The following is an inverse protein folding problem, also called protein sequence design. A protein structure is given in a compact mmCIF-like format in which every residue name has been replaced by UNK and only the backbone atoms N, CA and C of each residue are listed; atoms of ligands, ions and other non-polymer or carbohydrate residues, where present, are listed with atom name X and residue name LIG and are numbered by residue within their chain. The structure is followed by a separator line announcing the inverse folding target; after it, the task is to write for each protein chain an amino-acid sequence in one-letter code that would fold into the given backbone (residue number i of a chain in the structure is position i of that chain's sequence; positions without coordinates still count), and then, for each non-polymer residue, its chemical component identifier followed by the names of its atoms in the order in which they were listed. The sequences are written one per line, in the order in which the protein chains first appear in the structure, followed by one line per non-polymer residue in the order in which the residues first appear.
data_IF_782971465891
#
_entry.id   IF_782971465891
#
_cell.length_a   1.000
_cell.length_b   1.000
_cell.length_c   1.000
_cell.angle_alpha   90.00
_cell.angle_beta   90.00
_cell.angle_gamma   90.00
#
_symmetry.space_group_name_H-M   'P 1'
#
loop_
_entity.id
_entity.type
_entity.pdbx_description
1 polymer ?
#
# COMPACT_ATOMS: atom_id res chain seq x y z
N UNK A 1 -4.27 14.03 -14.46
CA UNK A 1 -2.99 14.35 -15.34
C UNK A 1 -1.56 14.10 -14.28
N UNK A 2 -1.69 15.04 -13.02
CA UNK A 2 -0.49 14.70 -12.44
C UNK A 2 -0.15 13.40 -11.35
N UNK A 3 -1.41 12.82 -11.24
CA UNK A 3 -1.04 11.41 -10.54
C UNK A 3 -0.37 10.09 -11.61
N UNK A 4 -0.29 9.96 -13.14
CA UNK A 4 0.00 9.50 -13.88
C UNK A 4 1.57 9.96 -14.36
N UNK A 5 1.77 10.84 -13.31
CA UNK A 5 3.05 11.33 -14.07
C UNK A 5 4.18 11.08 -12.96
N UNK A 6 3.27 11.75 -11.75
CA UNK A 6 4.11 11.50 -10.47
C UNK A 6 4.78 10.35 -9.70
N UNK A 7 3.57 10.21 -10.05
CA UNK A 7 3.04 8.36 -8.94
C UNK A 7 3.33 6.62 -10.43
N UNK A 8 2.65 7.37 -11.53
CA UNK A 8 2.39 6.60 -12.52
C UNK A 8 3.55 5.97 -13.02
N UNK A 9 3.64 5.23 -12.33
CA UNK A 9 3.96 3.16 -12.80
C UNK A 9 3.60 2.69 -11.88
N UNK A 10 3.74 2.65 -10.34
CA UNK A 10 3.62 1.92 -9.23
C UNK A 10 2.47 0.39 -9.53
N UNK A 11 1.86 1.28 -9.62
CA UNK A 11 0.65 0.09 -10.07
C UNK A 11 0.48 -0.96 -11.25
N UNK A 12 1.31 0.10 -12.12
CA UNK A 12 1.46 -0.78 -13.74
C UNK A 12 2.69 -1.77 -13.19
N UNK A 13 3.82 -1.35 -12.62
CA UNK A 13 5.09 -2.09 -12.53
C UNK A 13 4.56 -3.38 -11.44
N UNK A 14 3.53 -2.83 -10.47
CA UNK A 14 2.97 -4.02 -9.27
C UNK A 14 2.55 -5.01 -10.72
N UNK A 15 1.18 -5.09 -11.40
CA UNK A 15 0.85 -5.64 -12.33
C UNK A 15 1.89 -6.58 -13.07
N UNK A 16 2.95 -5.87 -13.59
CA UNK A 16 3.50 -6.20 -14.72
C UNK A 16 4.42 -7.22 -13.61
N UNK A 17 4.81 -7.31 -12.65
CA UNK A 17 5.76 -8.01 -11.48
C UNK A 17 5.13 -9.50 -11.47
N UNK A 18 3.19 -9.21 -11.13
CA UNK A 18 2.14 -9.93 -10.83
C UNK A 18 2.23 -11.25 -12.04
N UNK A 19 2.18 -10.53 -13.25
CA UNK A 19 2.12 -11.63 -14.35
C UNK A 19 3.22 -12.35 -14.35
N UNK A 20 4.48 -11.56 -14.09
CA UNK A 20 5.59 -12.24 -14.56
C UNK A 20 5.77 -13.25 -13.35
N UNK A 21 5.36 -13.33 -12.00
CA UNK A 21 5.32 -14.36 -10.79
C UNK A 21 4.84 -15.44 -11.42
N UNK A 22 3.22 -15.36 -12.07
CA UNK A 22 2.22 -16.37 -12.56
C UNK A 22 2.70 -16.80 -13.50
N UNK A 23 3.42 -16.60 -14.46
CA UNK A 23 4.18 -17.31 -16.08
C UNK A 23 5.11 -18.23 -15.26
N UNK A 24 5.81 -17.63 -14.23
CA UNK A 24 6.70 -18.40 -13.63
C UNK A 24 6.38 -19.34 -12.97
N UNK A 25 5.40 -19.16 -12.38
CA UNK A 25 4.35 -20.60 -11.85
C UNK A 25 3.79 -21.32 -12.37
N UNK A 26 3.40 -20.93 -13.74
CA UNK A 26 3.31 -21.65 -14.81
C UNK A 26 4.47 -22.77 -15.68
N UNK A 27 5.21 -21.43 -15.64
CA UNK A 27 6.84 -22.38 -16.32
C UNK A 27 7.15 -23.15 -15.45
N UNK A 28 7.23 -23.72 -13.85
CA UNK A 28 7.76 -24.10 -12.22
C UNK A 28 6.54 -25.80 -12.89
N UNK A 29 5.56 -24.99 -13.15
CA UNK A 29 4.35 -26.36 -13.04
C UNK A 29 4.69 -27.28 -14.33
N UNK A 30 5.10 -26.29 -15.50
CA UNK A 30 5.03 -27.47 -16.33
C UNK A 30 6.75 -28.25 -16.87
N UNK A 31 7.99 -27.55 -15.90
CA UNK A 31 9.14 -27.25 -16.15
C UNK A 31 9.87 -28.32 -15.39
N UNK A 32 9.45 -28.80 -13.83
CA UNK A 32 9.68 -29.17 -13.08
C UNK A 32 11.07 -27.33 -12.57
N UNK A 33 11.08 -27.32 -10.92
CA UNK A 33 11.97 -26.41 -10.23
C UNK A 33 13.12 -26.36 -10.35
N UNK A 34 14.13 -25.91 -11.13
CA UNK A 34 15.21 -25.86 -11.37
C UNK A 34 16.07 -24.71 -10.16
N UNK A 35 17.54 -24.48 -9.68
CA UNK A 35 17.92 -23.64 -8.94
C UNK A 35 17.86 -22.32 -9.58
N UNK A 36 18.15 -22.04 -10.76
CA UNK A 36 17.94 -20.48 -12.05
C UNK A 36 16.70 -20.28 -11.52
N UNK A 37 15.51 -20.92 -11.62
CA UNK A 37 14.37 -20.50 -11.18
C UNK A 37 13.78 -20.16 -9.94
N UNK A 38 14.48 -20.87 -8.64
CA UNK A 38 14.36 -20.02 -7.20
C UNK A 38 14.82 -18.84 -7.18
N UNK A 39 16.33 -18.81 -7.71
CA UNK A 39 16.76 -17.19 -7.89
C UNK A 39 16.27 -16.42 -8.47
N UNK A 40 15.69 -16.44 -9.40
CA UNK A 40 14.82 -15.72 -10.11
C UNK A 40 13.26 -14.87 -9.43
N UNK A 41 12.79 -15.95 -8.91
CA UNK A 41 11.90 -15.85 -8.07
C UNK A 41 12.15 -14.72 -7.05
N UNK A 42 12.92 -15.43 -6.08
CA UNK A 42 13.51 -14.70 -5.21
C UNK A 42 13.46 -12.98 -5.77
N UNK A 43 14.33 -12.73 -6.49
CA UNK A 43 14.36 -11.52 -7.18
C UNK A 43 13.36 -10.40 -7.26
N UNK A 44 12.15 -11.31 -8.30
CA UNK A 44 10.69 -10.84 -8.30
C UNK A 44 10.15 -10.61 -6.99
N UNK A 45 10.13 -11.48 -6.05
CA UNK A 45 9.18 -11.53 -4.55
C UNK A 45 10.30 -10.28 -4.04
N UNK A 46 11.25 -10.38 -3.81
CA UNK A 46 11.99 -8.56 -3.46
C UNK A 46 11.61 -7.32 -4.05
N UNK A 47 11.33 -7.25 -5.37
CA UNK A 47 11.13 -6.48 -6.65
C UNK A 47 9.46 -5.88 -5.79
N UNK A 48 8.58 -6.99 -5.91
CA UNK A 48 7.35 -7.39 -5.24
C UNK A 48 6.82 -6.22 -3.71
N UNK A 49 7.88 -6.79 -2.81
CA UNK A 49 7.73 -6.32 -1.88
C UNK A 49 8.15 -4.50 -1.78
N UNK A 50 9.19 -4.61 -2.32
CA UNK A 50 9.96 -3.07 -2.11
C UNK A 50 8.99 -1.90 -3.20
N UNK A 51 8.42 -2.55 -4.28
CA UNK A 51 7.01 -1.98 -4.89
C UNK A 51 5.58 -1.99 -3.52
N UNK A 52 5.09 -2.74 -2.96
CA UNK A 52 4.61 -2.52 -1.75
C UNK A 52 4.69 -1.25 -0.86
N UNK A 53 5.70 -1.49 -0.27
CA UNK A 53 6.32 -0.40 0.55
C UNK A 53 6.43 0.84 0.12
N UNK A 54 6.53 1.19 -1.03
CA UNK A 54 6.20 2.40 -1.74
C UNK A 54 5.06 2.79 -2.40
N UNK A 55 3.78 1.73 -2.35
CA UNK A 55 2.55 1.60 -2.68
C UNK A 55 2.11 2.38 -1.13
N UNK A 56 2.59 1.30 -0.03
CA UNK A 56 2.03 1.79 1.13
C UNK A 56 2.43 3.22 1.86
N UNK A 57 3.53 3.62 1.43
CA UNK A 57 4.01 4.86 1.70
C UNK A 57 3.60 5.94 0.67
N UNK A 58 3.17 5.89 -0.66
CA UNK A 58 2.28 6.64 -1.52
C UNK A 58 0.87 7.07 -1.02
N UNK A 59 0.53 6.00 -0.63
CA UNK A 59 -1.14 5.71 -0.09
C UNK A 59 -1.09 6.61 1.59
N UNK A 60 -0.18 6.32 2.41
CA UNK A 60 -0.11 6.81 3.71
C UNK A 60 -0.03 8.73 3.46
N UNK A 61 0.80 8.82 2.45
CA UNK A 61 0.81 10.40 1.92
C UNK A 61 -0.90 10.95 1.61
N UNK A 62 -0.88 10.07 0.52
CA UNK A 62 -2.37 10.82 0.02
C UNK A 62 -3.45 10.55 0.84
N UNK A 63 -3.46 9.60 1.68
CA UNK A 63 -4.54 9.62 2.59
C UNK A 63 -4.75 10.89 3.26
N UNK A 64 -3.53 11.00 4.03
CA UNK A 64 -3.59 12.51 4.66
C UNK A 64 -3.68 13.91 4.09
N UNK A 65 -3.20 13.97 2.40
CA UNK A 65 -3.52 15.07 1.99
C UNK A 65 -4.52 15.03 1.06
N UNK A 66 -5.31 14.12 0.87
CA UNK A 66 -6.69 13.95 0.55
C UNK A 66 -7.75 14.03 1.62
N UNK A 67 -7.44 13.62 3.46
CA UNK A 67 -8.15 14.47 4.61
C UNK A 67 -7.72 15.49 4.34
N UNK A 68 -6.91 16.41 4.36
CA UNK A 68 -6.40 17.60 4.58
C UNK A 68 -7.22 17.94 3.24
N UNK A 69 -7.20 18.20 2.16
CA UNK A 69 -8.07 18.36 0.93
C UNK A 69 -9.63 17.98 1.12
N UNK A 70 -9.93 16.84 1.89
CA UNK A 70 -11.75 16.99 2.07
C UNK A 70 -12.22 17.53 3.40
N UNK A 71 -11.25 17.87 4.24
CA UNK A 71 -11.14 19.05 5.24
C UNK A 71 -11.34 19.98 5.64
N UNK A 72 -11.90 20.43 4.29
CA UNK A 72 -12.93 21.99 4.10
C UNK A 72 -14.21 21.68 3.68
N UNK A 73 -14.31 20.63 3.11
CA UNK A 73 -15.69 20.00 2.66
C UNK A 73 -16.22 19.53 3.96
N UNK A 74 -17.56 19.94 4.33
CA UNK A 74 -18.54 19.93 4.88
C UNK A 74 -19.09 18.48 5.21
N UNK A 75 -19.05 17.44 4.62
CA UNK A 75 -19.43 16.66 3.97
C UNK A 75 -19.37 15.47 5.65
N UNK A 76 -20.83 14.42 5.23
CA UNK A 76 -21.14 13.50 6.31
C UNK A 76 -20.30 12.45 6.84
N UNK A 77 -18.91 12.26 5.88
CA UNK A 77 -18.04 11.15 6.11
C UNK A 77 -16.70 11.82 7.38
N UNK A 78 -16.56 13.19 6.71
CA UNK A 78 -15.69 14.14 7.68
C UNK A 78 -16.23 14.23 9.05
N UNK A 79 -17.36 14.37 9.42
CA UNK A 79 -17.93 14.50 11.02
C UNK A 79 -18.21 13.06 11.31
N UNK A 80 -18.41 11.95 10.59
CA UNK A 80 -18.43 10.83 11.64
C UNK A 80 -17.13 10.16 11.63
N UNK A 81 -16.30 10.38 10.65
CA UNK A 81 -14.40 9.77 11.11
C UNK A 81 -14.06 11.13 11.75
N UNK A 82 -14.34 12.02 12.26
CA UNK A 82 -13.78 13.14 13.14
C UNK A 82 -14.43 12.87 14.26
N UNK A 83 -15.82 12.43 14.71
CA UNK A 83 -16.54 11.96 15.47
C UNK A 83 -15.52 11.11 16.54
N UNK A 84 -15.82 9.10 15.42
CA UNK A 84 -15.02 8.31 15.93
C UNK A 84 -13.23 8.52 16.33
N UNK A 85 -12.87 9.98 15.78
CA UNK A 85 -11.50 10.08 16.07
C UNK A 85 -11.75 10.43 17.78
N UNK A 86 -12.33 11.53 17.87
CA UNK A 86 -12.58 12.10 19.00
C UNK A 86 -12.96 11.38 19.92
N UNK A 87 -13.74 10.29 19.86
CA UNK A 87 -14.01 9.09 20.68
C UNK A 87 -12.92 8.26 20.92
N UNK A 88 -11.96 7.70 20.09
CA UNK A 88 -10.83 7.03 20.46
C UNK A 88 -9.74 8.21 21.00
N UNK A 89 -9.56 9.06 21.13
CA UNK A 89 -8.34 9.95 21.37
C UNK A 89 -8.99 10.78 22.91
N UNK A 90 -10.21 10.40 23.19
CA UNK A 90 -10.40 11.24 24.28
C UNK A 90 -9.94 10.05 25.70
N UNK A 91 -8.94 10.77 26.28
CA UNK A 91 -8.39 10.17 27.50
C UNK A 91 -9.29 10.18 28.73
N UNK A 92 -9.85 9.08 29.08
CA UNK A 92 -10.63 9.28 29.61
C UNK A 92 -10.37 9.61 31.52
N UNK A 93 -9.23 9.01 31.58
CA UNK A 93 -8.37 9.53 33.61
C UNK A 93 -7.02 9.51 33.42
N UNK A 94 -6.33 10.11 33.67
CA UNK A 94 -4.92 9.83 33.67
C UNK A 94 -4.35 9.54 35.30
N UNK A 95 -3.79 8.29 34.85
CA UNK A 95 -3.31 7.68 36.67
C UNK A 95 -1.97 8.41 36.36
N UNK A 96 -1.61 8.88 37.74
CA UNK A 96 -0.39 9.25 37.94
C UNK A 96 0.32 8.16 39.35
N UNK A 97 1.90 7.68 38.96
CA UNK A 97 1.83 6.51 39.60
C UNK A 97 2.67 7.07 40.54
N UNK A 98 2.73 6.67 41.58
CA UNK A 98 2.74 7.45 43.11
C UNK A 98 4.74 6.55 43.41
#
# INVERSE_FOLDING_TARGET
VWNKETFGNIFAQKSEISEALKRMEEEVESSGLTIDLKDKEKSLLSKYHNLEAKAEAYWKKNSRVQWLKEGDRNTKFFHLSAFVHKNRNSIGEIEDEK
#
